data_IF_934305562566
#
_entry.id   IF_934305562566
#
_cell.length_a   1.000
_cell.length_b   1.000
_cell.length_c   1.000
_cell.angle_alpha   90.00
_cell.angle_beta   90.00
_cell.angle_gamma   90.00
#
_symmetry.space_group_name_H-M   'P 1'
#
loop_
_entity.id
_entity.type
_entity.pdbx_description
1 polymer ?
#
# COMPACT_ATOMS: atom_id res chain seq x y z
N UNK A 1 -4.77 -14.67 1.60
CA UNK A 1 -4.12 -13.79 1.77
C UNK A 1 -2.58 -13.74 0.66
N UNK A 2 -2.29 -12.99 -0.06
CA UNK A 2 -1.96 -13.03 -1.42
C UNK A 2 -0.22 -13.64 -0.97
N UNK A 3 0.44 -14.39 -2.05
CA UNK A 3 1.45 -15.18 -1.90
C UNK A 3 2.40 -14.64 -2.42
N UNK A 4 3.87 -15.03 -2.18
CA UNK A 4 5.41 -14.68 -2.61
C UNK A 4 5.59 -14.85 -4.48
N UNK A 5 4.84 -15.90 -4.63
CA UNK A 5 4.42 -15.99 -6.58
C UNK A 5 3.42 -15.12 -7.13
N UNK A 6 2.40 -14.28 -6.07
CA UNK A 6 1.49 -13.36 -6.51
C UNK A 6 2.12 -12.10 -6.71
N UNK A 7 3.18 -11.21 -5.42
CA UNK A 7 3.73 -10.34 -5.26
C UNK A 7 4.61 -10.11 -6.54
N UNK A 8 5.24 -11.22 -6.59
CA UNK A 8 6.27 -11.85 -7.69
C UNK A 8 6.01 -11.23 -9.11
N UNK A 9 4.42 -11.94 -9.12
CA UNK A 9 3.49 -11.71 -10.94
C UNK A 9 3.27 -10.27 -10.99
N UNK A 10 3.35 -9.48 -9.68
CA UNK A 10 2.79 -8.01 -9.47
C UNK A 10 4.60 -6.82 -9.57
N UNK A 11 4.92 -7.66 -9.39
CA UNK A 11 6.27 -7.12 -9.40
C UNK A 11 7.13 -6.90 -11.24
N UNK A 12 7.06 -7.62 -11.62
CA UNK A 12 6.81 -8.20 -13.18
C UNK A 12 6.13 -7.62 -14.24
N UNK A 13 4.98 -7.73 -13.64
CA UNK A 13 3.85 -6.81 -14.82
C UNK A 13 3.52 -5.22 -13.95
N UNK A 14 4.44 -4.52 -13.39
CA UNK A 14 4.78 -3.35 -13.15
C UNK A 14 3.21 -2.82 -12.09
N UNK A 15 2.67 -3.86 -11.80
CA UNK A 15 1.53 -3.84 -10.89
C UNK A 15 1.62 -3.27 -9.64
N UNK A 16 1.07 -2.52 -8.78
CA UNK A 16 1.26 -1.86 -7.46
C UNK A 16 0.58 -2.20 -6.42
N UNK A 17 0.87 -2.89 -5.34
CA UNK A 17 -0.31 -3.27 -4.52
C UNK A 17 -0.47 -2.38 -3.26
N UNK A 18 -1.64 -2.77 -2.60
CA UNK A 18 -2.13 -1.60 -1.52
C UNK A 18 -2.00 -2.21 -0.52
N UNK A 19 -1.40 -0.76 0.66
CA UNK A 19 -1.95 -0.73 1.82
C UNK A 19 -3.01 -0.25 1.73
N UNK A 20 -4.07 -0.57 2.59
CA UNK A 20 -5.56 -0.29 2.98
C UNK A 20 -5.86 0.20 4.08
N UNK A 21 -6.33 2.23 4.08
CA UNK A 21 -7.08 2.22 5.09
C UNK A 21 -8.36 1.94 5.56
N UNK A 22 -9.33 1.31 5.14
CA UNK A 22 -10.53 0.72 5.23
C UNK A 22 -10.57 -0.28 6.22
N UNK A 23 -11.40 0.08 7.05
CA UNK A 23 -11.46 -1.00 8.22
C UNK A 23 -11.67 -2.34 7.80
N UNK A 24 -11.50 -3.07 8.39
CA UNK A 24 -11.98 -4.85 8.06
C UNK A 24 -10.96 -5.38 6.55
N UNK A 25 -10.85 -4.79 5.80
CA UNK A 25 -9.94 -4.66 4.64
C UNK A 25 -8.14 -4.89 5.00
N UNK A 26 -7.77 -4.00 6.31
CA UNK A 26 -6.42 -3.97 6.61
C UNK A 26 -6.04 -4.53 7.60
N UNK A 27 -6.42 -5.53 8.07
CA UNK A 27 -6.24 -6.53 9.13
C UNK A 27 -5.11 -7.17 8.44
N UNK A 28 -4.61 -7.31 7.36
CA UNK A 28 -3.71 -8.08 6.78
C UNK A 28 -2.17 -7.63 6.24
N UNK A 29 -2.35 -5.86 6.03
CA UNK A 29 -1.72 -5.10 5.85
C UNK A 29 -0.24 -5.18 5.77
N UNK A 30 -0.07 -5.35 7.05
CA UNK A 30 1.72 -6.38 7.59
C UNK A 30 1.97 -7.50 6.60
N UNK A 31 1.28 -8.21 6.11
CA UNK A 31 1.54 -9.61 5.42
C UNK A 31 1.70 -9.04 4.10
N UNK A 32 0.68 -7.87 3.23
CA UNK A 32 1.57 -7.38 1.79
C UNK A 32 2.84 -6.48 2.08
N UNK A 33 2.94 -5.33 3.31
CA UNK A 33 3.87 -4.76 2.91
C UNK A 33 5.04 -5.52 3.83
N UNK A 34 4.87 -6.95 4.49
CA UNK A 34 6.48 -7.90 4.16
C UNK A 34 6.86 -8.63 3.33
N UNK A 35 5.84 -9.03 2.49
CA UNK A 35 6.42 -9.59 1.42
C UNK A 35 6.35 -9.09 0.01
N UNK A 36 6.12 -7.44 0.16
CA UNK A 36 5.83 -6.66 -0.95
C UNK A 36 7.65 -5.99 -0.71
N UNK A 37 7.96 -5.69 0.45
CA UNK A 37 9.49 -5.24 1.02
C UNK A 37 10.47 -6.20 0.24
N UNK A 38 10.03 -7.46 0.89
CA UNK A 38 11.08 -8.44 0.59
C UNK A 38 11.44 -9.09 -0.96
N UNK A 39 10.03 -8.82 -1.61
CA UNK A 39 10.42 -9.11 -2.98
C UNK A 39 10.81 -7.79 -3.85
N UNK A 40 10.44 -6.57 -3.49
CA UNK A 40 10.73 -5.10 -4.22
C UNK A 40 9.34 -5.40 -4.52
N UNK A 41 8.13 -5.26 -4.28
CA UNK A 41 7.08 -4.77 -5.59
C UNK A 41 6.98 -3.34 -4.30
N UNK A 42 6.11 -2.80 -5.53
CA UNK A 42 5.60 -1.15 -5.38
C UNK A 42 4.43 -1.32 -4.57
N UNK A 43 4.60 -0.57 -3.44
CA UNK A 43 3.38 0.10 -2.65
C UNK A 43 2.72 1.09 -3.04
N UNK A 44 1.52 1.57 -2.53
CA UNK A 44 0.89 2.56 -2.39
C UNK A 44 -0.52 2.13 -1.34
N UNK A 45 -1.04 3.37 -0.94
CA UNK A 45 -2.00 3.50 -0.06
C UNK A 45 -2.75 4.36 -0.13
N UNK A 46 -4.36 3.79 -0.19
CA UNK A 46 -5.27 3.96 -0.33
C UNK A 46 -6.15 3.95 0.32
N UNK A 47 -7.72 4.53 0.97
CA UNK A 47 -8.87 5.00 1.62
C UNK A 47 -9.71 3.66 0.97
N UNK A 48 -10.21 3.20 0.45
CA UNK A 48 -10.67 2.38 -0.10
C UNK A 48 -12.38 3.00 0.31
N UNK A 49 -12.76 4.23 -0.30
CA UNK A 49 -13.46 4.78 0.48
C UNK A 49 -14.81 4.59 -0.41
N UNK A 50 -15.81 4.51 0.79
CA UNK A 50 -17.45 3.98 0.31
C UNK A 50 -18.34 5.39 0.58
N UNK A 51 -18.27 5.84 2.00
CA UNK A 51 -18.57 6.92 2.07
C UNK A 51 -17.46 8.36 3.24
N UNK A 52 -17.38 9.48 3.59
CA UNK A 52 -16.97 10.44 3.59
C UNK A 52 -15.97 10.57 4.43
N UNK A 53 -16.71 9.10 5.47
CA UNK A 53 -16.01 8.97 7.16
C UNK A 53 -14.60 7.97 6.79
N UNK A 54 -14.78 7.29 5.88
CA UNK A 54 -13.35 6.99 4.99
C UNK A 54 -12.14 7.58 4.78
N UNK A 55 -12.20 9.09 4.64
CA UNK A 55 -11.26 9.85 3.91
C UNK A 55 -10.07 10.16 4.85
N UNK A 56 -8.83 10.50 4.81
CA UNK A 56 -7.91 10.17 5.89
C UNK A 56 -7.18 11.53 5.89
N UNK A 57 -6.51 11.98 6.86
CA UNK A 57 -5.41 12.70 6.37
C UNK A 57 -4.38 12.38 6.07
N UNK A 58 -3.23 13.21 5.77
CA UNK A 58 -1.74 12.33 6.09
C UNK A 58 -1.71 11.73 6.74
N UNK A 59 -1.61 12.71 8.51
CA UNK A 59 -1.15 12.26 9.71
C UNK A 59 -1.95 10.32 10.05
N UNK A 60 -2.94 10.37 9.41
CA UNK A 60 -3.71 9.42 9.60
C UNK A 60 -3.11 8.34 8.76
N UNK A 61 -2.89 8.54 7.49
CA UNK A 61 -2.43 7.65 6.43
C UNK A 61 -0.80 7.35 6.94
N UNK A 62 -0.29 8.42 7.08
CA UNK A 62 1.50 7.35 8.13
C UNK A 62 0.76 6.26 8.92
N UNK A 63 -0.21 7.11 9.59
CA UNK A 63 -0.45 6.25 10.79
C UNK A 63 -0.76 4.32 10.20
N UNK A 64 -1.11 4.80 9.17
CA UNK A 64 -1.79 3.07 8.85
C UNK A 64 -0.06 2.61 8.09
N UNK A 65 0.04 3.12 7.06
CA UNK A 65 1.84 2.55 6.56
C UNK A 65 2.43 2.19 7.95
N UNK A 66 2.60 2.90 9.10
CA UNK A 66 3.22 2.61 9.90
C UNK A 66 2.82 1.37 10.72
N UNK A 67 1.38 1.45 10.99
CA UNK A 67 0.81 0.17 11.67
C UNK A 67 0.96 -1.36 10.35
N UNK A 68 1.21 -1.37 9.28
CA UNK A 68 1.48 -2.18 8.32
C UNK A 68 2.60 -2.97 8.64
N UNK A 69 3.96 -2.02 9.46
CA UNK A 69 5.45 -2.28 9.73
C UNK A 69 6.36 -1.90 8.87
N UNK A 70 5.82 -0.48 8.33
CA UNK A 70 6.43 0.63 7.38
C UNK A 70 6.52 1.47 8.22
N UNK A 71 7.46 2.47 7.07
CA UNK A 71 8.47 3.50 8.40
C UNK A 71 7.84 4.83 7.49
N UNK A 72 7.83 6.03 7.95
CA UNK A 72 7.12 7.06 7.56
C UNK A 72 8.32 7.71 6.06
N UNK A 73 9.08 6.98 5.81
CA UNK A 73 9.85 7.28 4.46
C UNK A 73 9.22 5.85 3.62
N UNK A 74 8.82 5.32 3.68
CA UNK A 74 8.27 4.62 2.98
C UNK A 74 6.89 4.61 3.02
N UNK A 75 5.98 5.81 3.45
CA UNK A 75 4.76 6.71 3.36
C UNK A 75 5.47 7.76 2.04
N UNK A 76 6.46 8.47 2.14
CA UNK A 76 6.63 9.28 1.03
C UNK A 76 7.11 8.77 0.00
N UNK A 77 7.73 7.50 -0.23
CA UNK A 77 8.07 6.43 -1.42
C UNK A 77 6.41 6.29 -2.02
N UNK A 78 5.28 5.79 -1.24
CA UNK A 78 4.46 5.24 -1.71
C UNK A 78 3.74 6.46 -2.37
N UNK A 79 3.75 7.83 -1.96
CA UNK A 79 2.93 8.49 -2.47
C UNK A 79 3.96 8.89 -3.69
N UNK A 80 5.37 9.03 -4.00
CA UNK A 80 5.74 8.97 -5.61
C UNK A 80 5.59 7.77 -6.28
N UNK A 81 5.05 6.87 -5.88
CA UNK A 81 4.83 5.83 -6.44
C UNK A 81 3.06 5.85 -6.89
N UNK A 82 2.40 6.69 -6.13
CA UNK A 82 0.76 6.59 -6.89
C UNK A 82 0.88 8.05 -7.79
N UNK A 83 1.97 9.03 -7.73
CA UNK A 83 2.40 9.68 -9.11
C UNK A 83 2.93 8.99 -10.16
N UNK A 84 3.68 7.88 -10.06
CA UNK A 84 4.02 7.36 -10.95
C UNK A 84 3.20 6.62 -11.75
N UNK A 85 2.26 5.85 -10.99
CA UNK A 85 1.43 5.12 -11.32
C UNK A 85 0.45 6.09 -12.50
N UNK A 86 -0.31 7.18 -11.65
CA UNK A 86 -0.78 8.12 -12.30
C UNK A 86 -0.04 8.64 -14.25
N UNK A 87 1.05 8.17 -13.93
CA UNK A 87 1.58 8.87 -14.90
C UNK A 87 2.04 7.55 -16.27
N UNK A 88 1.61 6.85 -15.87
CA UNK A 88 1.83 5.02 -16.49
C UNK A 88 0.50 4.74 -17.36
N UNK A 89 -0.25 5.23 -17.01
CA UNK A 89 -1.82 4.91 -17.49
C UNK A 89 -2.26 5.78 -19.09
#
# INVERSE_FOLDING_TARGET
LISEEEVLKAKENRIFLEISARKGHSLTNGHVAMLAMKIGAKLVINTDSHAPEDLINEKMAKKVVCGAGLTENDYDIMQKNAYLYINMV
#
